data_IF_666721507662
#
_entry.id   IF_666721507662
#
_cell.length_a   1.000
_cell.length_b   1.000
_cell.length_c   1.000
_cell.angle_alpha   90.00
_cell.angle_beta   90.00
_cell.angle_gamma   90.00
#
_symmetry.space_group_name_H-M   'P 1'
#
loop_
_entity.id
_entity.type
_entity.pdbx_description
1 polymer ?
#
# COMPACT_ATOMS: atom_id res chain seq x y z
N UNK A 1 -57.48 -0.67 -17.57
CA UNK A 1 -57.22 -1.87 -17.24
C UNK A 1 -55.12 -2.06 -17.17
N UNK A 2 -54.79 -1.39 -16.45
CA UNK A 2 -53.24 -1.45 -16.01
C UNK A 2 -52.24 -2.35 -15.69
N UNK A 3 -51.74 -3.14 -16.20
CA UNK A 3 -50.82 -4.14 -16.00
C UNK A 3 -49.82 -3.93 -15.05
N UNK A 4 -50.26 -4.46 -13.78
CA UNK A 4 -48.90 -4.08 -13.07
C UNK A 4 -48.41 -5.24 -12.62
N UNK A 5 -46.65 -4.96 -13.07
CA UNK A 5 -45.38 -5.97 -13.25
C UNK A 5 -45.09 -5.89 -12.06
N UNK A 6 -45.15 -7.06 -11.56
CA UNK A 6 -44.95 -7.57 -9.97
C UNK A 6 -43.34 -7.45 -10.13
N UNK A 7 -42.63 -6.34 -9.28
CA UNK A 7 -41.60 -5.42 -9.29
C UNK A 7 -40.71 -7.23 -8.11
N UNK A 8 -39.55 -7.89 -8.60
CA UNK A 8 -38.42 -7.53 -7.35
C UNK A 8 -38.56 -8.35 -6.08
N UNK A 9 -39.65 -9.11 -5.95
CA UNK A 9 -39.68 -10.13 -4.74
C UNK A 9 -39.40 -11.61 -4.88
N UNK A 10 -39.42 -12.02 -6.45
CA UNK A 10 -39.25 -13.28 -6.70
C UNK A 10 -37.86 -13.74 -6.54
N UNK A 11 -37.11 -12.73 -7.23
CA UNK A 11 -35.69 -12.80 -7.30
C UNK A 11 -34.63 -12.84 -5.94
N UNK A 12 -34.95 -12.00 -5.41
CA UNK A 12 -34.65 -11.52 -3.87
C UNK A 12 -34.85 -13.08 -2.82
N UNK A 13 -36.09 -13.47 -3.22
CA UNK A 13 -36.38 -15.04 -2.30
C UNK A 13 -35.56 -16.11 -2.77
N UNK A 14 -35.25 -16.47 -4.14
CA UNK A 14 -34.39 -17.48 -4.44
C UNK A 14 -33.13 -17.39 -3.87
N UNK A 15 -32.32 -16.30 -3.36
CA UNK A 15 -31.10 -16.08 -3.36
C UNK A 15 -30.96 -16.67 -1.86
N UNK A 16 -32.20 -16.50 -0.70
CA UNK A 16 -32.25 -16.74 0.65
C UNK A 16 -32.65 -18.29 0.51
N UNK A 17 -33.53 -19.10 -0.33
CA UNK A 17 -33.74 -20.10 -0.22
C UNK A 17 -31.94 -21.13 -0.47
N UNK A 18 -31.24 -20.09 -1.35
CA UNK A 18 -30.16 -21.13 -1.46
C UNK A 18 -28.87 -21.48 -0.18
N UNK A 19 -29.41 -20.46 0.72
CA UNK A 19 -28.47 -20.41 1.71
C UNK A 19 -27.04 -20.07 1.74
N UNK A 20 -26.73 -19.03 0.51
CA UNK A 20 -25.42 -18.74 0.14
C UNK A 20 -25.17 -17.77 1.13
N UNK A 21 -25.06 -17.51 2.21
CA UNK A 21 -24.69 -16.85 3.17
C UNK A 21 -23.10 -16.30 3.16
N UNK A 22 -22.60 -14.87 2.50
CA UNK A 22 -21.42 -15.03 2.14
C UNK A 22 -20.90 -14.06 3.20
N UNK A 23 -21.67 -14.31 4.53
CA UNK A 23 -21.48 -13.40 5.78
C UNK A 23 -20.31 -13.62 6.14
N UNK A 24 -19.35 -12.90 6.32
CA UNK A 24 -17.92 -12.37 7.44
C UNK A 24 -17.07 -13.47 7.39
N UNK A 25 -16.95 -14.46 6.82
CA UNK A 25 -15.65 -15.71 6.79
C UNK A 25 -14.64 -14.77 5.84
N UNK A 26 -13.32 -14.70 6.35
CA UNK A 26 -12.06 -14.62 5.72
C UNK A 26 -11.77 -14.91 4.24
N UNK A 27 -11.03 -14.96 3.18
CA UNK A 27 -10.20 -15.15 2.58
C UNK A 27 -9.16 -16.41 3.13
N UNK A 28 -10.14 -17.94 2.59
CA UNK A 28 -9.32 -19.32 2.75
C UNK A 28 -8.55 -20.09 1.39
N UNK A 29 -8.65 -19.02 0.48
CA UNK A 29 -8.45 -19.86 -0.65
C UNK A 29 -9.52 -20.24 -1.76
N UNK A 30 -9.55 -20.84 -2.87
CA UNK A 30 -10.17 -20.69 -3.64
C UNK A 30 -10.87 -22.69 -3.73
N UNK A 31 -10.78 -23.05 -2.77
CA UNK A 31 -11.73 -24.06 -2.26
C UNK A 31 -13.12 -24.21 -1.73
N UNK A 32 -14.00 -24.55 -2.03
CA UNK A 32 -15.56 -24.72 -0.94
C UNK A 32 -14.83 -24.27 0.77
N UNK A 33 -15.70 -23.43 0.96
CA UNK A 33 -15.78 -22.85 2.21
C UNK A 33 -16.62 -23.88 3.05
N UNK A 34 -16.02 -25.16 3.29
CA UNK A 34 -16.70 -26.23 3.85
C UNK A 34 -15.39 -26.35 5.15
N UNK A 35 -15.75 -25.50 6.32
CA UNK A 35 -14.98 -25.62 7.71
C UNK A 35 -14.28 -24.73 7.99
N UNK A 36 -14.64 -24.15 9.40
CA UNK A 36 -14.87 -23.30 10.12
C UNK A 36 -16.19 -23.25 11.42
N UNK A 37 -15.77 -22.71 12.40
CA UNK A 37 -16.74 -23.42 13.32
C UNK A 37 -18.00 -22.38 13.78
N UNK A 38 -18.01 -21.51 12.84
CA UNK A 38 -19.04 -20.79 12.56
C UNK A 38 -19.80 -20.99 11.30
N UNK A 39 -19.50 -22.27 10.08
CA UNK A 39 -19.72 -22.41 8.69
C UNK A 39 -19.73 -21.34 8.23
N UNK A 40 -18.57 -20.42 8.37
CA UNK A 40 -18.27 -19.33 6.97
C UNK A 40 -16.76 -19.66 6.56
N UNK A 41 -16.16 -20.52 6.73
CA UNK A 41 -14.81 -20.57 6.32
C UNK A 41 -13.94 -20.61 7.32
N UNK A 42 -13.08 -21.34 7.47
CA UNK A 42 -11.94 -21.29 8.47
C UNK A 42 -10.81 -22.25 8.65
N UNK A 43 -9.47 -22.34 8.62
CA UNK A 43 -8.61 -23.22 9.15
C UNK A 43 -8.38 -22.90 10.93
N UNK A 44 -8.90 -24.39 11.38
CA UNK A 44 -8.27 -24.35 12.86
C UNK A 44 -6.81 -24.42 12.89
N UNK A 45 -6.59 -23.41 14.06
CA UNK A 45 -5.20 -23.26 14.26
C UNK A 45 -5.02 -23.06 16.06
N UNK A 46 -3.98 -23.93 16.46
CA UNK A 46 -3.73 -23.98 17.90
C UNK A 46 -3.11 -23.37 18.07
N UNK A 47 -3.28 -22.24 18.98
CA UNK A 47 -1.93 -21.05 19.74
C UNK A 47 -1.49 -21.54 21.12
N UNK A 48 -0.21 -21.41 21.53
CA UNK A 48 0.27 -21.35 22.50
C UNK A 48 0.43 -20.33 23.35
N UNK A 49 0.50 -20.22 24.61
CA UNK A 49 0.48 -19.57 25.53
C UNK A 49 1.96 -18.43 25.36
N UNK A 50 1.25 -16.87 25.34
CA UNK A 50 2.23 -15.81 24.95
C UNK A 50 2.15 -15.52 23.68
N UNK A 51 1.31 -15.95 22.40
CA UNK A 51 1.10 -15.92 21.36
C UNK A 51 0.01 -14.64 20.68
N UNK A 52 0.61 -14.10 19.80
CA UNK A 52 -0.52 -12.66 19.14
C UNK A 52 -1.07 -13.18 17.62
N UNK A 53 -2.47 -12.80 17.52
CA UNK A 53 -2.82 -12.90 16.71
C UNK A 53 -3.22 -11.86 15.93
N UNK A 54 -2.51 -11.10 14.62
CA UNK A 54 -2.75 -9.92 13.88
C UNK A 54 -3.36 -10.02 12.64
N UNK A 55 -4.62 -9.55 12.70
CA UNK A 55 -5.80 -9.63 11.60
C UNK A 55 -5.48 -8.72 10.64
N UNK A 56 -5.23 -9.37 9.19
CA UNK A 56 -4.43 -8.47 8.26
C UNK A 56 -5.77 -7.84 7.56
N UNK A 57 -6.96 -8.32 7.25
CA UNK A 57 -7.99 -7.76 6.89
C UNK A 57 -8.66 -6.36 7.66
N UNK A 58 -8.69 -6.31 8.78
CA UNK A 58 -8.97 -5.05 9.55
C UNK A 58 -7.95 -4.04 9.65
N UNK A 59 -6.71 -4.89 9.63
CA UNK A 59 -5.75 -3.67 9.69
C UNK A 59 -5.29 -2.85 8.31
N UNK A 60 -6.05 -3.50 6.98
CA UNK A 60 -5.96 -2.47 5.88
C UNK A 60 -6.65 -1.69 6.12
N UNK A 61 -6.34 -0.18 6.15
CA UNK A 61 -6.61 0.99 6.55
C UNK A 61 -7.84 0.57 5.49
N UNK A 62 -9.12 1.36 5.44
CA UNK A 62 -10.22 1.21 4.13
C UNK A 62 -9.58 2.49 3.03
N UNK A 63 -8.17 3.01 3.15
CA UNK A 63 -7.59 3.51 2.34
C UNK A 63 -6.29 2.91 2.07
N UNK A 64 -6.24 1.86 1.99
CA UNK A 64 -5.23 0.98 1.13
C UNK A 64 -5.93 0.66 -0.16
N UNK A 65 -6.59 1.10 -0.87
CA UNK A 65 -7.02 0.79 -2.46
C UNK A 65 -5.50 0.62 -3.30
N UNK A 66 -5.90 -0.26 -3.56
CA UNK A 66 -4.46 -0.64 -4.58
C UNK A 66 -4.48 0.64 -5.94
N UNK A 67 -3.72 1.78 -5.62
CA UNK A 67 -3.66 3.08 -6.54
C UNK A 67 -4.73 3.23 -7.39
N UNK A 68 -5.90 3.05 -7.26
CA UNK A 68 -6.92 3.47 -8.38
C UNK A 68 -7.92 3.32 -7.84
N UNK A 69 -8.53 3.13 -6.37
CA UNK A 69 -9.50 3.17 -6.13
C UNK A 69 -10.06 4.49 -5.24
N UNK A 70 -10.33 5.99 -6.13
CA UNK A 70 -10.89 7.04 -5.63
C UNK A 70 -11.63 6.78 -4.87
N UNK A 71 -11.25 7.05 -3.23
CA UNK A 71 -12.24 7.23 -2.32
C UNK A 71 -12.74 8.71 -2.42
N UNK A 72 -14.11 8.81 -2.47
CA UNK A 72 -14.47 9.93 -2.85
C UNK A 72 -14.53 10.24 -1.12
N UNK A 73 -13.64 11.46 -0.87
CA UNK A 73 -13.44 11.91 0.09
C UNK A 73 -12.21 12.90 1.03
N UNK A 74 -11.03 12.08 0.04
CA UNK A 74 -9.55 12.84 0.24
C UNK A 74 -9.15 13.14 -1.18
N UNK A 75 -8.52 14.16 -0.84
CA UNK A 75 -7.42 14.89 -2.41
C UNK A 75 -6.55 13.94 -2.65
N UNK A 76 -6.37 13.03 -3.92
CA UNK A 76 -5.83 12.39 -4.67
C UNK A 76 -4.70 13.04 -4.43
N UNK A 77 -3.50 12.37 -4.68
CA UNK A 77 -2.35 13.37 -4.27
C UNK A 77 -1.25 12.36 -5.32
N UNK A 78 -1.10 13.01 -6.03
CA UNK A 78 0.00 12.31 -7.19
C UNK A 78 1.13 12.86 -6.66
N UNK A 79 1.97 12.14 -6.77
CA UNK A 79 4.25 12.15 -6.62
C UNK A 79 4.47 12.24 -7.70
N UNK A 80 5.22 13.08 -7.90
CA UNK A 80 5.88 12.89 -9.09
C UNK A 80 7.42 13.33 -8.47
N UNK A 81 8.41 12.14 -8.51
CA UNK A 81 9.97 12.40 -8.72
C UNK A 81 10.28 12.82 -9.65
N UNK A 82 11.40 14.12 -9.75
CA UNK A 82 12.06 14.68 -11.21
C UNK A 82 13.18 14.86 -10.74
N UNK A 83 14.53 14.18 -11.51
CA UNK A 83 16.19 14.80 -11.71
C UNK A 83 16.00 15.77 -12.08
N UNK A 84 16.83 16.88 -11.47
CA UNK A 84 16.79 18.32 -11.83
C UNK A 84 17.97 18.85 -11.11
N UNK A 85 19.47 18.95 -11.93
CA UNK A 85 20.47 19.52 -11.42
C UNK A 85 20.17 21.31 -10.52
N UNK A 86 20.73 21.29 -9.74
CA UNK A 86 20.93 22.56 -8.60
C UNK A 86 19.18 22.74 -7.97
N UNK A 87 18.46 21.68 -7.79
CA UNK A 87 17.04 21.75 -7.31
C UNK A 87 16.31 20.71 -6.49
N UNK A 88 17.94 20.37 -5.85
CA UNK A 88 17.24 19.17 -5.51
C UNK A 88 17.28 19.61 -3.86
N UNK A 89 15.89 18.88 -3.57
CA UNK A 89 15.35 19.36 -2.23
C UNK A 89 14.35 20.01 -1.94
N UNK A 90 13.50 20.76 -3.56
CA UNK A 90 12.31 21.51 -3.97
C UNK A 90 11.61 20.84 -3.77
N UNK A 91 10.35 21.21 -3.25
CA UNK A 91 9.26 20.77 -3.79
C UNK A 91 8.00 21.66 -4.37
N UNK A 92 6.78 21.21 -5.30
CA UNK A 92 6.19 22.00 -5.87
C UNK A 92 4.79 21.74 -4.96
N UNK A 93 3.68 21.98 -4.98
CA UNK A 93 2.29 21.45 -5.16
C UNK A 93 1.71 22.04 -5.95
N UNK A 94 0.96 21.84 -6.42
CA UNK A 94 -0.46 21.84 -7.68
C UNK A 94 -1.92 21.04 -7.30
N UNK A 95 -2.50 21.56 -7.21
CA UNK A 95 -3.80 20.77 -6.48
C UNK A 95 -4.58 21.30 -7.57
N UNK A 96 -4.95 20.32 -8.58
CA UNK A 96 -5.94 20.27 -10.06
C UNK A 96 -7.21 19.64 -9.99
N UNK A 97 -8.20 20.05 -10.41
CA UNK A 97 -9.73 19.04 -10.00
C UNK A 97 -9.62 18.41 -8.98
N UNK A 98 -9.19 18.10 -7.86
CA UNK A 98 -9.06 17.39 -6.27
C UNK A 98 -7.94 16.79 -6.54
N UNK A 99 -6.94 16.83 -7.12
CA UNK A 99 -5.69 15.62 -6.78
C UNK A 99 -4.46 17.26 -6.61
N UNK A 100 -4.34 16.64 -5.79
CA UNK A 100 -2.94 17.48 -5.30
C UNK A 100 -1.61 16.70 -5.95
N UNK A 101 -0.81 17.44 -6.45
CA UNK A 101 0.05 17.12 -7.68
C UNK A 101 1.09 17.54 -6.66
N UNK A 102 1.97 16.45 -5.77
CA UNK A 102 3.37 17.22 -5.45
C UNK A 102 4.79 16.56 -6.20
N UNK A 103 5.00 17.85 -6.55
CA UNK A 103 6.43 17.39 -7.52
C UNK A 103 7.77 17.61 -6.77
N UNK A 104 8.64 16.81 -6.27
CA UNK A 104 9.88 16.71 -5.63
C UNK A 104 10.58 16.56 -6.47
N UNK A 105 11.89 17.92 -6.56
CA UNK A 105 12.78 17.96 -7.18
C UNK A 105 14.23 17.32 -6.53
N UNK A 106 15.00 16.51 -7.02
CA UNK A 106 15.84 15.86 -6.65
C UNK A 106 17.26 15.88 -7.25
N UNK A 107 18.37 16.21 -6.85
CA UNK A 107 19.93 16.07 -7.25
C UNK A 107 20.06 15.17 -8.19
N UNK A 108 21.13 15.04 -9.12
CA UNK A 108 21.54 13.63 -9.89
C UNK A 108 22.26 13.05 -8.65
N UNK A 109 21.44 11.69 -9.36
CA UNK A 109 21.68 10.89 -7.73
C UNK A 109 22.88 10.09 -8.00
N UNK A 110 23.32 9.70 -9.30
CA UNK A 110 24.52 9.13 -9.81
C UNK A 110 25.90 10.26 -9.74
N UNK A 111 25.71 11.03 -10.10
CA UNK A 111 27.12 12.51 -9.94
C UNK A 111 27.09 12.94 -8.89
N UNK A 112 26.11 13.15 -7.99
CA UNK A 112 26.26 13.96 -6.71
C UNK A 112 26.58 12.71 -5.54
N UNK A 113 26.13 11.49 -5.91
CA UNK A 113 27.03 10.29 -5.09
C UNK A 113 28.02 10.24 -5.17
N UNK A 114 28.58 9.50 -6.61
CA UNK A 114 29.86 9.45 -6.86
C UNK A 114 30.92 10.58 -6.37
N UNK A 115 30.18 12.07 -6.83
CA UNK A 115 31.20 13.17 -6.43
C UNK A 115 31.26 13.26 -4.29
N UNK A 116 30.65 12.69 -3.97
CA UNK A 116 30.57 12.39 -2.74
C UNK A 116 31.42 11.55 -2.18
N UNK A 117 31.32 9.98 -2.44
CA UNK A 117 31.94 9.10 -2.94
C UNK A 117 33.36 9.15 -3.38
N UNK A 118 33.83 10.16 -3.94
CA UNK A 118 34.77 10.62 -4.41
C UNK A 118 35.47 11.65 -3.79
N UNK A 119 35.01 12.49 -2.99
CA UNK A 119 35.97 13.65 -1.93
C UNK A 119 35.16 12.76 -0.77
N UNK A 120 34.56 12.40 0.07
CA UNK A 120 34.76 11.55 1.22
C UNK A 120 33.87 12.68 2.13
N UNK A 121 33.33 13.16 1.43
CA UNK A 121 32.09 14.10 2.37
C UNK A 121 30.50 13.58 1.98
N UNK A 122 29.84 13.72 3.32
CA UNK A 122 28.54 13.58 2.77
C UNK A 122 27.89 12.06 3.45
N UNK A 123 26.61 11.97 3.62
CA UNK A 123 26.01 10.61 4.32
C UNK A 123 26.49 9.21 3.87
N UNK A 124 27.18 9.13 2.96
CA UNK A 124 27.04 7.89 2.02
C UNK A 124 28.61 7.65 2.64
N UNK A 125 29.85 8.30 2.98
CA UNK A 125 31.01 8.33 2.87
C UNK A 125 31.42 8.05 4.69
N UNK A 126 30.47 8.64 5.26
CA UNK A 126 30.20 8.62 6.39
C UNK A 126 29.64 7.42 7.43
N UNK A 127 28.87 7.15 6.72
CA UNK A 127 28.02 5.89 6.94
C UNK A 127 28.96 4.26 7.03
N UNK A 128 29.63 4.57 5.68
CA UNK A 128 30.50 3.62 5.67
C UNK A 128 31.79 3.58 6.70
N UNK A 129 32.20 5.03 6.68
CA UNK A 129 33.39 4.60 7.78
C UNK A 129 33.09 4.59 9.06
N UNK A 130 31.89 4.51 9.68
CA UNK A 130 31.32 4.34 11.07
C UNK A 130 30.74 3.43 10.87
N UNK A 131 30.33 2.65 9.75
CA UNK A 131 29.77 0.98 9.97
C UNK A 131 30.69 0.11 9.84
N UNK A 132 31.34 0.54 9.14
CA UNK A 132 32.81 -0.85 8.43
C UNK A 132 33.82 0.23 8.42
N UNK A 133 33.86 0.98 9.11
CA UNK A 133 35.76 1.31 9.58
C UNK A 133 36.03 1.85 7.93
N UNK A 134 35.36 2.34 6.91
CA UNK A 134 36.22 2.44 5.75
C UNK A 134 36.59 3.97 5.15
N UNK A 135 37.75 4.17 5.96
CA UNK A 135 37.94 5.54 5.62
C UNK A 135 39.29 6.00 4.01
N UNK A 136 39.30 6.38 3.86
CA UNK A 136 39.25 7.04 2.26
C UNK A 136 40.85 7.37 2.78
N UNK A 137 41.60 6.47 2.07
CA UNK A 137 43.08 6.53 2.01
C UNK A 137 43.33 7.90 0.93
N UNK A 138 43.56 9.16 0.88
CA UNK A 138 43.94 10.07 0.41
C UNK A 138 45.20 9.55 -0.88
N UNK A 139 44.90 8.85 -1.98
CA UNK A 139 46.55 8.96 -3.22
C UNK A 139 45.64 7.96 -3.81
N UNK A 140 45.48 6.68 -3.70
CA UNK A 140 45.21 5.42 -4.43
C UNK A 140 43.73 6.00 -5.34
N UNK A 141 44.38 6.19 -6.79
CA UNK A 141 43.84 6.87 -7.79
C UNK A 141 43.65 5.01 -8.71
#
# INVERSE_FOLDING_TARGET
MATQILGDSTVKSIGSFFGLSFAGGGYTGDGARSGGIDGMGGFMAVMHPQETVIDHTMWQPANVQPANAQSSGGNSVVVNIVESPGQGGTQTSRSEAGTDYLTIFVEKVKNSIAGDIARGSGSVPGAMATTYGLNRVAGAY
#
